data_IF_375095011123
#
_entry.id   IF_375095011123
#
_cell.length_a   1.000
_cell.length_b   1.000
_cell.length_c   1.000
_cell.angle_alpha   90.00
_cell.angle_beta   90.00
_cell.angle_gamma   90.00
#
_symmetry.space_group_name_H-M   'P 1'
#
loop_
_entity.id
_entity.type
_entity.pdbx_description
1 polymer ?
#
# COMPACT_ATOMS: atom_id res chain seq x y z
N UNK A 1 39.63 -51.90 -43.14
CA UNK A 1 40.18 -50.69 -43.51
C UNK A 1 40.56 -49.89 -42.25
N UNK A 2 41.73 -49.72 -41.90
CA UNK A 2 43.38 -49.46 -42.62
C UNK A 2 43.49 -48.25 -43.53
N UNK A 3 43.94 -47.01 -43.05
CA UNK A 3 44.67 -46.73 -43.34
C UNK A 3 45.52 -45.84 -42.03
N UNK A 4 46.77 -45.78 -41.03
CA UNK A 4 47.77 -45.72 -41.02
C UNK A 4 48.79 -44.30 -41.90
N UNK A 5 48.47 -43.31 -40.33
CA UNK A 5 50.16 -43.27 -39.95
C UNK A 5 50.89 -42.18 -40.78
N UNK A 6 51.86 -40.90 -40.20
CA UNK A 6 53.50 -40.92 -40.42
C UNK A 6 53.03 -39.56 -39.25
N UNK A 7 53.85 -39.12 -38.52
CA UNK A 7 55.56 -38.72 -37.91
C UNK A 7 56.57 -37.86 -39.04
N UNK A 8 57.08 -36.87 -38.69
CA UNK A 8 58.28 -37.09 -37.54
C UNK A 8 58.63 -35.30 -37.36
N UNK A 9 59.48 -35.11 -35.78
CA UNK A 9 60.08 -34.65 -35.38
C UNK A 9 60.80 -33.13 -35.81
N UNK A 10 60.89 -32.25 -34.90
CA UNK A 10 62.38 -31.68 -33.92
C UNK A 10 63.59 -31.55 -35.04
N UNK A 11 63.66 -29.49 -34.50
CA UNK A 11 64.94 -29.38 -34.09
C UNK A 11 64.75 -28.42 -32.88
N UNK A 12 65.96 -28.52 -31.97
CA UNK A 12 66.20 -27.78 -30.87
C UNK A 12 67.49 -26.75 -31.38
N UNK A 13 67.09 -25.59 -30.81
CA UNK A 13 68.62 -24.72 -30.56
C UNK A 13 68.54 -23.80 -29.71
N UNK A 14 68.91 -23.45 -28.14
CA UNK A 14 69.78 -22.88 -27.56
C UNK A 14 69.95 -21.79 -28.51
N UNK A 15 70.10 -20.41 -27.61
CA UNK A 15 71.28 -19.78 -27.02
C UNK A 15 71.02 -18.85 -25.87
N UNK A 16 71.86 -18.50 -24.54
CA UNK A 16 72.42 -18.00 -23.98
C UNK A 16 72.26 -15.98 -23.95
N UNK A 17 71.92 -15.55 -22.67
CA UNK A 17 72.68 -14.86 -21.52
C UNK A 17 72.29 -13.02 -21.45
N UNK A 18 72.28 -13.15 -20.04
CA UNK A 18 72.61 -11.81 -19.17
C UNK A 18 72.41 -10.71 -19.85
N UNK A 19 72.26 -9.66 -18.70
CA UNK A 19 72.02 -9.36 -17.39
C UNK A 19 71.33 -7.80 -17.06
N UNK A 20 70.92 -7.70 -15.92
CA UNK A 20 71.01 -6.35 -15.26
C UNK A 20 69.46 -4.81 -15.79
N UNK A 21 69.27 -4.45 -15.34
CA UNK A 21 68.85 -4.07 -13.49
C UNK A 21 68.34 -2.93 -13.54
N UNK A 22 67.62 -2.70 -12.75
CA UNK A 22 67.14 -1.68 -11.69
C UNK A 22 65.51 -1.57 -11.02
N UNK A 23 65.68 -1.15 -9.96
CA UNK A 23 64.54 -1.07 -9.00
C UNK A 23 63.71 -0.38 -8.85
N UNK A 24 62.84 -0.05 -8.22
CA UNK A 24 61.59 0.59 -7.95
C UNK A 24 60.27 1.17 -8.14
N UNK A 25 59.25 1.19 -7.84
CA UNK A 25 58.55 1.16 -6.41
C UNK A 25 57.45 0.70 -6.47
N UNK A 26 57.26 -0.17 -4.90
CA UNK A 26 56.11 -0.73 -5.18
C UNK A 26 54.50 0.33 -5.11
N UNK A 27 54.19 -0.35 -6.17
CA UNK A 27 52.65 0.33 -6.22
C UNK A 27 51.81 -0.28 -4.92
N UNK A 28 51.37 0.83 -4.31
CA UNK A 28 50.19 0.78 -3.10
C UNK A 28 48.83 -0.17 -3.78
N UNK A 29 48.63 -1.34 -4.07
CA UNK A 29 47.51 -1.42 -4.32
C UNK A 29 46.40 -1.16 -3.55
N UNK A 30 46.01 -0.12 -3.47
CA UNK A 30 44.30 0.71 -2.71
C UNK A 30 43.28 -0.23 -3.61
N UNK A 31 43.18 -0.97 -3.14
CA UNK A 31 41.83 -2.10 -3.56
C UNK A 31 40.29 -1.63 -3.49
N UNK A 32 40.10 -0.49 -4.14
CA UNK A 32 39.18 0.08 -3.97
C UNK A 32 37.97 -1.08 -5.09
N UNK A 33 37.44 -1.92 -4.42
CA UNK A 33 36.75 -2.66 -5.01
C UNK A 33 35.77 -2.08 -5.78
N UNK A 34 35.78 -1.61 -6.58
CA UNK A 34 34.58 -1.53 -7.42
C UNK A 34 33.27 -2.17 -7.40
N UNK A 35 32.81 -1.08 -6.27
CA UNK A 35 31.99 -1.58 -5.91
C UNK A 35 30.10 -1.76 -7.38
N UNK A 36 30.13 -2.49 -7.78
CA UNK A 36 29.25 -3.02 -8.77
C UNK A 36 28.08 -2.22 -8.57
N UNK A 37 27.60 -1.18 -9.15
CA UNK A 37 26.67 -0.40 -8.62
C UNK A 37 24.81 -1.41 -8.56
N UNK A 38 24.98 -2.39 -8.99
CA UNK A 38 23.76 -2.94 -10.15
C UNK A 38 23.83 -4.19 -8.73
N UNK A 39 24.98 -4.49 -8.13
CA UNK A 39 25.35 -5.26 -6.57
C UNK A 39 24.07 -5.29 -5.66
N UNK A 40 23.22 -6.47 -4.92
CA UNK A 40 21.86 -6.20 -3.79
C UNK A 40 22.84 -5.95 -2.63
N UNK A 41 22.51 -5.31 -1.83
CA UNK A 41 23.35 -4.88 -0.40
C UNK A 41 21.77 -5.46 0.65
N UNK A 42 22.18 -6.07 1.68
CA UNK A 42 20.89 -6.54 2.77
C UNK A 42 20.75 -5.02 3.45
N UNK A 43 19.63 -4.62 3.30
CA UNK A 43 19.09 -3.41 4.98
C UNK A 43 18.64 -4.20 5.66
N UNK A 44 18.79 -4.29 6.88
CA UNK A 44 18.25 -4.77 8.12
C UNK A 44 17.35 -3.90 8.95
N UNK A 45 16.05 -3.86 9.42
CA UNK A 45 15.52 -3.29 9.82
C UNK A 45 14.81 -3.70 11.10
N UNK A 46 15.01 -3.17 12.99
CA UNK A 46 14.85 -3.82 13.46
C UNK A 46 14.17 -3.17 14.56
N UNK A 47 13.13 -3.20 15.29
CA UNK A 47 12.72 -2.58 16.27
C UNK A 47 12.02 -3.31 17.67
N UNK A 48 12.41 -3.40 18.70
CA UNK A 48 11.67 -4.26 19.60
C UNK A 48 12.04 -5.64 19.21
N UNK A 49 11.17 -6.64 19.11
CA UNK A 49 11.14 -8.28 18.61
C UNK A 49 11.26 -8.20 17.76
N UNK A 50 10.84 -6.97 16.51
CA UNK A 50 10.45 -7.25 15.35
C UNK A 50 11.88 -6.89 14.25
N UNK A 51 12.08 -7.39 13.19
CA UNK A 51 13.33 -7.60 12.58
C UNK A 51 12.80 -8.22 11.23
N UNK A 52 13.33 -7.50 10.12
CA UNK A 52 12.72 -8.02 8.59
C UNK A 52 13.77 -7.55 8.44
N UNK A 53 14.04 -7.87 7.11
CA UNK A 53 15.35 -7.12 5.58
C UNK A 53 14.57 -7.19 4.78
N UNK A 54 15.37 -5.97 3.92
CA UNK A 54 15.06 -5.66 2.35
C UNK A 54 16.32 -6.02 1.88
N UNK A 55 16.61 -6.45 0.69
CA UNK A 55 17.20 -6.18 -0.60
C UNK A 55 17.56 -5.01 -1.28
N UNK A 56 18.13 -4.30 -1.34
CA UNK A 56 18.34 -2.87 -1.72
C UNK A 56 19.60 -2.79 -3.06
N UNK A 57 19.56 -2.16 -4.00
CA UNK A 57 20.42 -2.25 -5.02
C UNK A 57 21.58 -0.85 -4.07
N UNK A 58 23.04 -1.46 -4.47
CA UNK A 58 23.84 -0.29 -4.13
C UNK A 58 23.71 1.01 -4.21
N UNK A 59 23.46 1.51 -5.51
CA UNK A 59 23.24 3.10 -5.74
C UNK A 59 22.37 3.57 -4.59
N UNK A 60 21.01 3.21 -4.53
CA UNK A 60 19.97 3.24 -3.31
C UNK A 60 20.37 3.35 -1.70
N UNK A 61 21.42 1.88 -1.06
CA UNK A 61 21.30 1.71 0.10
C UNK A 61 21.95 2.99 0.70
N UNK A 62 22.62 4.07 0.68
CA UNK A 62 22.72 5.31 1.15
C UNK A 62 21.40 5.82 1.56
N UNK A 63 20.38 6.17 0.41
CA UNK A 63 19.40 6.29 0.85
C UNK A 63 18.40 5.84 1.69
N UNK A 64 18.64 4.31 1.51
CA UNK A 64 17.63 3.29 2.11
C UNK A 64 18.36 3.09 3.64
N UNK A 65 19.17 3.74 3.95
CA UNK A 65 20.13 3.90 5.21
C UNK A 65 19.33 5.12 5.98
N UNK A 66 19.41 6.08 5.33
CA UNK A 66 18.66 7.15 6.41
C UNK A 66 17.45 7.65 6.23
N UNK A 67 16.51 6.45 5.13
CA UNK A 67 15.07 5.99 5.33
C UNK A 67 14.34 5.35 6.67
N UNK A 68 15.68 4.32 6.66
CA UNK A 68 15.33 3.98 7.67
C UNK A 68 15.45 4.18 9.17
N UNK A 69 17.08 5.33 9.68
CA UNK A 69 17.38 5.73 10.43
C UNK A 69 16.48 6.84 11.15
N UNK A 70 15.50 7.65 9.93
CA UNK A 70 14.42 8.59 10.21
C UNK A 70 13.61 7.71 10.67
N UNK A 71 13.11 6.76 10.07
CA UNK A 71 11.63 6.01 10.71
C UNK A 71 11.54 5.48 12.28
N UNK A 72 13.04 4.55 12.28
CA UNK A 72 13.54 4.25 13.73
C UNK A 72 13.33 5.45 14.58
N UNK A 73 13.97 6.29 14.44
CA UNK A 73 13.59 8.07 15.19
C UNK A 73 12.39 8.39 15.35
N UNK A 74 11.53 8.54 14.36
CA UNK A 74 10.51 8.54 14.15
C UNK A 74 9.52 7.79 15.50
N UNK A 75 9.80 6.66 15.34
CA UNK A 75 9.03 5.25 16.05
C UNK A 75 9.49 5.57 18.10
N UNK A 76 10.53 5.93 18.37
CA UNK A 76 11.10 6.60 19.71
C UNK A 76 10.57 7.79 19.73
N UNK A 77 10.44 8.85 18.80
CA UNK A 77 10.25 10.16 19.42
C UNK A 77 8.56 10.38 19.41
N UNK A 78 7.63 9.64 19.16
CA UNK A 78 6.43 9.60 19.32
C UNK A 78 6.29 10.08 20.73
N UNK A 79 4.94 10.71 20.93
CA UNK A 79 4.74 11.11 22.33
C UNK A 79 4.04 9.98 23.34
N UNK A 80 3.12 8.62 22.68
CA UNK A 80 3.35 7.99 22.95
C UNK A 80 4.26 6.48 22.36
N UNK A 81 4.35 5.98 23.33
CA UNK A 81 5.46 4.84 22.93
C UNK A 81 4.67 3.58 22.19
N UNK A 82 4.85 3.88 20.88
CA UNK A 82 4.52 2.62 19.75
C UNK A 82 5.03 1.58 20.34
N UNK A 83 3.37 0.64 21.06
CA UNK A 83 3.57 -0.39 20.74
C UNK A 83 2.95 -1.46 19.49
N UNK A 84 3.86 -2.05 19.37
CA UNK A 84 3.92 -2.79 17.98
C UNK A 84 3.05 -3.94 18.39
N UNK A 85 2.18 -4.56 17.90
CA UNK A 85 1.24 -6.20 17.76
C UNK A 85 1.87 -7.19 16.92
N UNK A 86 2.40 -6.67 15.95
CA UNK A 86 2.67 -7.79 14.71
C UNK A 86 3.73 -7.23 14.28
N UNK A 87 4.63 -8.04 12.85
CA UNK A 87 5.60 -7.92 12.41
C UNK A 87 4.96 -6.99 10.83
N UNK A 88 3.43 -7.11 10.89
CA UNK A 88 2.59 -7.20 9.46
C UNK A 88 2.51 -5.64 10.21
N UNK A 89 2.04 -5.34 11.26
CA UNK A 89 1.65 -3.70 11.92
C UNK A 89 3.36 -3.00 11.82
N UNK A 90 4.35 -3.35 12.07
CA UNK A 90 5.63 -2.53 12.24
C UNK A 90 6.33 -2.18 10.13
N UNK A 91 5.89 -3.73 9.88
CA UNK A 91 6.35 -3.20 8.17
C UNK A 91 5.62 -2.38 7.24
N UNK A 92 3.82 -2.18 7.72
CA UNK A 92 2.80 -1.79 7.54
C UNK A 92 3.08 0.37 7.84
N UNK A 93 3.51 0.50 8.91
CA UNK A 93 4.22 1.72 9.68
C UNK A 93 5.33 2.07 9.17
N UNK A 94 6.11 1.19 7.99
CA UNK A 94 7.43 1.83 7.62
C UNK A 94 7.14 1.90 6.26
N UNK A 95 5.92 1.17 5.46
CA UNK A 95 5.40 1.52 4.14
C UNK A 95 4.76 2.55 4.15
N UNK A 96 3.59 3.36 5.52
CA UNK A 96 3.09 4.87 5.60
C UNK A 96 4.13 5.95 5.71
N UNK A 97 5.27 5.62 6.81
CA UNK A 97 6.56 6.25 6.51
C UNK A 97 6.95 6.96 5.78
N UNK A 98 7.46 5.70 4.74
CA UNK A 98 7.85 6.00 3.41
C UNK A 98 7.19 6.71 2.20
N UNK A 99 5.70 6.65 2.63
CA UNK A 99 4.67 7.37 1.66
C UNK A 99 4.65 8.79 2.26
N UNK A 100 4.72 9.20 3.40
CA UNK A 100 4.92 10.41 4.16
C UNK A 100 6.05 11.33 3.58
N UNK A 101 7.01 10.54 3.69
CA UNK A 101 8.37 10.93 3.24
C UNK A 101 8.21 11.27 1.69
N UNK A 102 7.80 10.41 0.79
CA UNK A 102 7.60 10.35 -0.37
C UNK A 102 6.63 12.23 -1.13
N UNK A 103 5.48 11.58 -0.02
CA UNK A 103 4.68 12.70 -0.59
C UNK A 103 5.71 14.27 -0.48
N UNK A 104 6.14 14.67 0.91
CA UNK A 104 7.10 15.76 1.10
C UNK A 104 8.57 16.35 0.45
N UNK A 105 8.77 15.06 0.02
CA UNK A 105 10.20 14.66 -0.94
C UNK A 105 10.02 15.91 -2.14
N UNK A 106 11.75 17.08 -1.97
CA UNK A 106 12.07 17.48 -2.78
C UNK A 106 12.20 16.98 -3.93
N UNK A 107 11.95 17.36 -5.78
CA UNK A 107 12.27 16.61 -6.65
C UNK A 107 13.19 15.55 -6.66
N UNK A 108 14.40 16.05 -6.40
CA UNK A 108 15.73 15.16 -6.19
C UNK A 108 15.66 13.87 -5.70
N UNK A 109 14.60 13.88 -4.46
CA UNK A 109 14.93 12.54 -3.82
C UNK A 109 13.51 11.29 -3.91
N UNK A 110 12.45 11.92 -5.18
CA UNK A 110 11.43 11.59 -5.11
C UNK A 110 11.56 10.46 -5.70
N UNK A 111 12.62 9.55 -7.02
CA UNK A 111 12.96 8.75 -7.39
C UNK A 111 13.63 7.59 -6.58
N UNK A 112 14.12 7.76 -5.85
CA UNK A 112 14.87 7.35 -5.16
C UNK A 112 13.68 6.67 -3.73
N UNK A 113 12.82 7.35 -2.98
CA UNK A 113 12.45 7.51 -2.53
C UNK A 113 11.20 6.01 -2.81
N UNK A 114 10.69 6.24 -3.91
CA UNK A 114 10.03 5.77 -4.78
C UNK A 114 10.42 4.29 -5.11
N UNK A 115 11.45 4.62 -5.37
CA UNK A 115 12.52 2.77 -5.64
C UNK A 115 12.29 2.25 -4.53
N UNK A 116 12.68 2.69 -3.38
CA UNK A 116 12.55 2.05 -1.87
C UNK A 116 11.28 2.08 -1.69
N UNK A 117 10.38 2.22 -1.67
CA UNK A 117 8.70 1.84 -1.49
C UNK A 117 8.34 0.77 -1.97
N UNK A 118 9.10 0.85 -3.58
CA UNK A 118 8.50 -0.40 -4.34
C UNK A 118 9.01 -1.48 -3.56
N UNK A 119 10.22 -1.35 -3.50
CA UNK A 119 11.44 -2.78 -2.73
C UNK A 119 10.42 -3.08 -1.63
N UNK A 120 10.15 -2.00 -0.69
CA UNK A 120 9.40 -2.28 0.85
C UNK A 120 8.04 -3.05 0.18
N UNK A 121 7.63 -2.79 -0.43
CA UNK A 121 5.79 -3.02 -1.01
C UNK A 121 6.22 -5.03 -1.50
N UNK A 122 6.88 -5.10 -2.38
CA UNK A 122 7.21 -5.84 -2.60
C UNK A 122 7.36 -7.12 -1.46
N UNK A 123 8.80 -6.64 -0.92
CA UNK A 123 8.88 -7.55 0.28
C UNK A 123 8.03 -7.41 1.14
N UNK A 124 7.19 -6.65 1.30
CA UNK A 124 5.84 -6.85 2.23
C UNK A 124 4.83 -7.85 1.99
N UNK A 125 4.46 -8.07 0.14
CA UNK A 125 3.67 -8.52 0.03
C UNK A 125 4.49 -10.31 0.19
N UNK A 126 5.41 -10.42 -0.51
CA UNK A 126 6.36 -11.62 -0.69
C UNK A 126 6.40 -12.26 0.42
N UNK A 127 7.03 -11.52 1.13
CA UNK A 127 7.50 -12.10 2.97
C UNK A 127 6.50 -12.55 3.80
N UNK A 128 6.24 -11.13 4.44
CA UNK A 128 5.40 -10.68 5.46
C UNK A 128 3.51 -11.24 4.74
N UNK A 129 3.28 -10.96 3.75
CA UNK A 129 1.86 -11.23 3.49
C UNK A 129 1.55 -12.36 2.77
N UNK A 130 2.72 -13.50 2.39
CA UNK A 130 3.25 -14.47 1.70
C UNK A 130 2.03 -14.21 0.44
N UNK A 131 2.26 -13.33 -0.27
CA UNK A 131 1.09 -13.55 -1.59
C UNK A 131 -0.25 -13.10 -1.15
N UNK A 132 -0.68 -13.31 0.27
CA UNK A 132 -2.25 -13.01 0.55
C UNK A 132 -2.66 -11.80 0.47
N UNK A 133 -4.13 -11.59 0.52
CA UNK A 133 -4.90 -10.41 0.35
C UNK A 133 -4.66 -9.86 1.81
N UNK A 134 -4.39 -8.76 2.18
CA UNK A 134 -4.27 -8.12 3.25
C UNK A 134 -5.25 -7.90 4.11
N UNK A 135 -6.14 -7.62 3.68
CA UNK A 135 -7.46 -7.67 4.81
C UNK A 135 -7.62 -9.10 5.36
N UNK A 136 -7.58 -10.26 4.38
CA UNK A 136 -7.22 -11.24 5.14
C UNK A 136 -6.40 -12.00 6.29
N UNK A 137 -4.96 -11.01 5.90
CA UNK A 137 -4.13 -11.45 7.00
C UNK A 137 -4.13 -10.34 8.39
N UNK A 138 -4.59 -9.27 8.18
CA UNK A 138 -5.31 -8.63 9.09
C UNK A 138 -6.41 -8.98 10.08
N UNK A 139 -7.39 -8.82 9.33
CA UNK A 139 -8.57 -9.71 10.39
C UNK A 139 -8.19 -10.79 11.08
N UNK A 140 -6.46 -11.96 10.92
CA UNK A 140 -6.72 -12.41 11.46
C UNK A 140 -5.28 -12.56 12.15
N UNK A 141 -4.93 -11.33 12.46
CA UNK A 141 -4.04 -10.64 13.60
C UNK A 141 -5.06 -10.71 15.04
N UNK A 142 -4.10 -11.67 15.67
CA UNK A 142 -4.87 -11.96 17.30
C UNK A 142 -3.97 -10.19 18.17
N UNK A 143 -5.30 -9.83 19.30
CA UNK A 143 -4.69 -8.86 20.32
C UNK A 143 -4.01 -7.51 18.89
N UNK A 144 -4.77 -7.59 18.32
CA UNK A 144 -4.58 -6.12 17.48
C UNK A 144 -5.85 -5.39 17.06
N UNK A 145 -6.10 -4.38 17.66
CA UNK A 145 -7.25 -3.07 17.73
C UNK A 145 -7.91 -2.71 16.33
N UNK A 146 -8.99 -2.45 16.44
CA UNK A 146 -9.66 -2.25 14.59
C UNK A 146 -9.04 -1.02 14.48
N UNK A 147 -8.30 0.28 15.42
CA UNK A 147 -8.24 1.40 15.11
C UNK A 147 -6.87 0.93 14.41
N UNK A 148 -5.57 -0.22 15.28
CA UNK A 148 -4.60 -0.44 14.71
C UNK A 148 -4.62 -1.60 12.61
N UNK A 149 -5.46 -2.11 12.78
CA UNK A 149 -6.19 -2.97 11.67
C UNK A 149 -6.25 -1.81 10.54
N UNK A 150 -7.03 -0.58 10.94
CA UNK A 150 -7.54 0.25 9.67
C UNK A 150 -6.10 0.65 9.34
N UNK A 151 -4.82 1.56 10.29
CA UNK A 151 -3.77 2.25 10.12
C UNK A 151 -2.53 1.35 9.11
N UNK A 152 -3.20 0.00 9.57
CA UNK A 152 -2.21 -1.25 8.52
C UNK A 152 -2.79 -0.91 7.01
N UNK A 153 -4.09 -1.05 7.08
CA UNK A 153 -5.05 -1.18 5.72
C UNK A 153 -4.48 -0.05 5.19
N UNK A 154 -4.77 1.48 5.90
CA UNK A 154 -4.10 2.60 5.04
C UNK A 154 -2.87 2.54 4.64
N UNK A 155 -2.07 2.18 5.64
CA UNK A 155 -0.87 2.67 4.93
C UNK A 155 -0.48 1.26 4.08
N UNK A 156 -0.87 0.37 3.61
CA UNK A 156 -0.83 -0.46 1.84
C UNK A 156 -1.44 -0.03 0.88
N UNK A 157 -2.74 0.51 1.36
CA UNK A 157 -3.62 1.25 0.29
C UNK A 157 -3.04 2.37 -0.36
N UNK A 158 -2.55 3.23 0.32
CA UNK A 158 -1.79 4.20 0.09
C UNK A 158 -0.22 4.48 -0.09
N UNK A 159 0.81 2.88 -0.13
CA UNK A 159 1.52 2.89 -0.97
C UNK A 159 1.74 2.13 -1.65
N UNK A 160 0.80 1.29 -1.90
CA UNK A 160 -0.04 0.87 -4.27
C UNK A 160 -0.63 2.32 -4.76
N UNK A 161 -1.53 2.98 -3.84
CA UNK A 161 -1.53 4.22 -4.48
C UNK A 161 -0.67 5.10 -5.10
N UNK A 162 0.19 5.41 -4.11
CA UNK A 162 1.43 6.53 -4.56
C UNK A 162 2.50 5.88 -5.66
N UNK A 163 2.44 4.34 -5.65
CA UNK A 163 3.19 3.59 -6.80
C UNK A 163 2.41 3.63 -8.12
N UNK A 164 0.84 3.99 -8.41
CA UNK A 164 -0.20 3.77 -9.37
C UNK A 164 -0.22 2.07 -9.24
N UNK A 165 -0.31 1.35 -8.49
CA UNK A 165 -0.59 -0.39 -8.14
C UNK A 165 -1.78 -0.39 -8.46
N UNK A 166 -2.76 -0.31 -7.95
CA UNK A 166 -4.13 -0.62 -7.49
C UNK A 166 -5.28 -0.40 -8.55
N UNK A 167 -4.50 -0.79 -9.95
CA UNK A 167 -5.13 -1.12 -11.20
C UNK A 167 -4.07 -2.67 -11.67
N UNK A 168 -2.97 -2.82 -11.21
CA UNK A 168 -1.87 -3.80 -11.45
C UNK A 168 -2.44 -4.64 -11.13
N UNK A 169 -2.77 -5.79 -12.22
CA UNK A 169 -3.34 -7.21 -11.27
C UNK A 169 -1.90 -8.07 -10.48
N UNK A 170 -2.35 -8.32 -9.40
CA UNK A 170 -2.17 -9.91 -9.34
C UNK A 170 -1.82 -10.05 -7.40
N UNK A 171 -2.83 -9.67 -6.83
CA UNK A 171 -2.60 -11.05 -6.08
C UNK A 171 -3.78 -12.17 -6.41
N UNK A 172 -3.77 -13.72 -5.63
CA UNK A 172 -4.65 -14.67 -6.41
C UNK A 172 -6.08 -14.20 -6.76
N UNK A 173 -6.52 -14.31 -7.75
CA UNK A 173 -8.41 -13.30 -7.84
C UNK A 173 -9.04 -13.83 -6.85
N UNK A 174 -10.17 -13.32 -6.05
CA UNK A 174 -10.62 -13.65 -4.83
C UNK A 174 -11.63 -14.69 -5.81
N UNK A 175 -11.11 -16.15 -4.60
CA UNK A 175 -11.92 -17.28 -4.70
C UNK A 175 -13.60 -17.15 -4.86
N UNK A 176 -13.98 -16.19 -3.84
CA UNK A 176 -15.69 -15.81 -4.18
C UNK A 176 -15.92 -15.37 -5.57
N UNK A 177 -15.37 -14.46 -5.92
CA UNK A 177 -15.77 -13.71 -7.54
C UNK A 177 -15.68 -15.07 -8.38
N UNK A 178 -13.95 -15.73 -8.29
CA UNK A 178 -14.42 -16.70 -9.26
C UNK A 178 -15.06 -18.24 -9.35
N UNK A 179 -15.45 -18.15 -8.22
CA UNK A 179 -16.41 -19.33 -7.90
C UNK A 179 -17.87 -18.85 -8.65
N UNK A 180 -17.89 -17.65 -8.46
CA UNK A 180 -19.11 -16.53 -8.93
C UNK A 180 -19.61 -16.95 -10.29
N UNK A 181 -18.29 -16.60 -11.21
CA UNK A 181 -17.82 -16.75 -12.50
C UNK A 181 -18.27 -17.70 -13.02
N UNK A 182 -17.73 -19.12 -12.29
CA UNK A 182 -17.56 -20.22 -12.65
C UNK A 182 -19.26 -21.06 -12.53
N UNK A 183 -20.04 -19.77 -12.01
CA UNK A 183 -21.61 -20.39 -11.57
C UNK A 183 -21.77 -21.58 -10.59
N UNK A 184 -20.37 -21.56 -9.49
CA UNK A 184 -20.62 -22.41 -8.27
C UNK A 184 -20.60 -21.75 -6.84
N UNK A 185 -20.85 -20.55 -6.83
CA UNK A 185 -21.38 -19.51 -6.28
C UNK A 185 -22.90 -18.44 -6.67
N UNK A 186 -23.45 -18.34 -5.80
CA UNK A 186 -24.23 -16.91 -6.57
C UNK A 186 -23.83 -15.59 -5.22
N UNK A 187 -23.77 -14.53 -6.19
CA UNK A 187 -23.60 -13.58 -4.89
C UNK A 187 -24.35 -12.34 -5.19
N UNK A 188 -25.10 -11.99 -4.13
CA UNK A 188 -26.29 -10.70 -3.99
C UNK A 188 -26.00 -9.52 -3.21
N UNK A 189 -25.91 -8.43 -3.63
CA UNK A 189 -25.80 -7.27 -3.20
C UNK A 189 -26.79 -6.73 -2.89
N UNK A 190 -26.43 -6.44 -1.43
CA UNK A 190 -28.22 -5.91 -0.62
C UNK A 190 -27.46 -4.57 0.20
N UNK A 191 -27.77 -3.51 -0.10
CA UNK A 191 -28.01 -2.27 0.03
C UNK A 191 -29.02 -1.65 1.01
N UNK A 192 -28.49 -1.78 2.49
CA UNK A 192 -29.33 -1.11 3.70
C UNK A 192 -29.93 0.04 3.16
N UNK A 193 -30.92 0.76 4.20
CA UNK A 193 -31.29 1.60 4.84
C UNK A 193 -31.41 2.09 5.96
N UNK A 194 -32.20 3.47 6.50
CA UNK A 194 -31.89 4.61 7.25
C UNK A 194 -32.50 3.34 8.64
N UNK A 195 -32.07 3.20 9.89
CA UNK A 195 -32.49 3.04 11.24
C UNK A 195 -31.72 1.56 11.49
N UNK A 196 -30.81 1.62 10.75
CA UNK A 196 -29.69 0.06 11.31
C UNK A 196 -28.74 0.73 12.05
N UNK A 197 -28.15 1.67 12.06
CA UNK A 197 -26.94 2.37 12.37
C UNK A 197 -27.08 3.58 13.11
N UNK A 198 -27.30 4.48 14.29
CA UNK A 198 -26.98 5.88 14.62
C UNK A 198 -25.92 6.52 14.25
N UNK A 199 -24.42 5.26 14.02
CA UNK A 199 -22.94 5.53 13.94
C UNK A 199 -22.84 5.91 12.44
N UNK A 200 -23.60 5.63 11.32
CA UNK A 200 -22.99 5.41 9.94
C UNK A 200 -22.54 6.81 9.18
N UNK A 201 -21.98 7.44 9.86
CA UNK A 201 -20.83 8.56 9.46
C UNK A 201 -19.35 8.26 10.34
N UNK A 202 -19.63 7.77 11.56
CA UNK A 202 -18.31 7.38 11.64
C UNK A 202 -18.01 6.01 10.92
N UNK A 203 -18.86 4.88 10.98
CA UNK A 203 -18.06 4.22 9.33
C UNK A 203 -17.86 5.03 8.17
N UNK A 204 -18.93 6.21 7.78
CA UNK A 204 -17.69 6.83 6.77
C UNK A 204 -16.74 7.23 6.89
N UNK A 205 -16.18 8.13 8.17
CA UNK A 205 -14.87 8.57 8.24
C UNK A 205 -13.68 7.47 8.51
N UNK A 206 -14.07 6.43 9.46
CA UNK A 206 -13.14 5.29 9.40
C UNK A 206 -12.74 4.83 7.53
N UNK A 207 -14.11 4.85 6.78
CA UNK A 207 -13.82 4.39 5.30
C UNK A 207 -12.98 5.85 4.60
N UNK A 208 -13.24 6.99 4.81
CA UNK A 208 -12.09 8.13 4.37
C UNK A 208 -11.34 7.89 4.63
N UNK A 209 -10.76 7.96 6.53
CA UNK A 209 -9.13 7.85 6.33
C UNK A 209 -8.97 6.33 5.88
N UNK A 210 -9.31 5.33 5.69
CA UNK A 210 -8.55 3.77 5.47
C UNK A 210 -8.22 3.64 4.10
N UNK A 211 -9.58 4.17 3.25
CA UNK A 211 -9.69 4.14 1.82
C UNK A 211 -9.33 5.22 0.80
N UNK A 212 -8.99 6.76 1.73
CA UNK A 212 -8.99 7.80 0.96
C UNK A 212 -8.84 7.79 -0.53
N UNK A 213 -7.18 7.34 -0.46
CA UNK A 213 -7.06 7.14 -2.31
C UNK A 213 -7.63 6.58 -2.92
N UNK A 214 -8.96 5.38 -2.39
CA UNK A 214 -9.56 4.99 -3.56
C UNK A 214 -11.18 5.26 -3.65
N UNK A 215 -11.49 6.41 -2.86
CA UNK A 215 -12.54 7.09 -2.50
C UNK A 215 -12.67 8.89 -2.99
N UNK A 216 -11.66 9.28 -2.90
CA UNK A 216 -11.58 10.61 -2.75
C UNK A 216 -12.15 11.30 -3.99
N UNK A 217 -12.09 10.58 -5.23
CA UNK A 217 -12.27 10.93 -6.62
C UNK A 217 -13.91 10.57 -6.16
N UNK A 218 -14.47 10.13 -5.71
CA UNK A 218 -16.08 9.64 -5.45
C UNK A 218 -16.23 11.41 -4.59
N UNK A 219 -15.68 11.07 -3.41
CA UNK A 219 -16.21 12.02 -2.46
C UNK A 219 -16.31 13.23 -2.41
N UNK A 220 -15.04 14.21 -2.94
CA UNK A 220 -14.99 15.08 -3.16
C UNK A 220 -15.50 15.95 -3.90
N UNK A 221 -15.69 15.64 -5.00
CA UNK A 221 -16.76 15.68 -6.20
C UNK A 221 -18.33 15.76 -5.55
N UNK A 222 -18.78 15.01 -4.96
CA UNK A 222 -20.27 14.56 -4.29
C UNK A 222 -20.38 15.76 -3.61
N UNK A 223 -19.30 15.90 -2.54
CA UNK A 223 -19.55 16.73 -1.30
C UNK A 223 -19.78 18.55 -1.94
N UNK A 224 -18.90 18.45 -2.64
CA UNK A 224 -18.74 19.91 -3.45
C UNK A 224 -19.81 20.55 -4.12
N UNK A 225 -20.48 19.01 -4.65
CA UNK A 225 -22.34 19.62 -5.48
C UNK A 225 -23.28 19.84 -4.36
N UNK A 226 -23.21 19.14 -3.67
CA UNK A 226 -24.32 18.79 -2.46
C UNK A 226 -24.32 20.35 -1.77
N UNK A 227 -22.40 21.01 -1.35
CA UNK A 227 -22.27 22.06 -0.90
C UNK A 227 -22.43 23.34 -1.39
N UNK A 228 -22.68 23.26 -3.09
CA UNK A 228 -23.06 24.19 -3.85
C UNK A 228 -25.03 24.08 -4.25
N UNK A 229 -25.67 23.00 -4.19
CA UNK A 229 -27.07 22.98 -4.23
C UNK A 229 -27.72 23.20 -3.08
N UNK A 230 -27.00 22.83 -1.77
CA UNK A 230 -27.96 23.44 -0.19
C UNK A 230 -27.88 24.61 -0.41
N UNK A 231 -27.79 25.24 -1.17
CA UNK A 231 -28.47 27.13 -0.49
C UNK A 231 -30.33 26.71 -0.75
N UNK A 232 -30.30 27.45 0.93
CA UNK A 232 -31.89 27.36 0.62
C UNK A 232 -32.91 26.35 1.63
N UNK A 233 -32.54 24.60 1.32
CA UNK A 233 -33.21 23.54 2.09
C UNK A 233 -33.64 24.03 3.67
N UNK A 234 -34.95 24.17 4.18
CA UNK A 234 -35.48 24.54 5.41
C UNK A 234 -34.78 23.46 6.35
N UNK A 235 -34.11 21.91 5.65
CA UNK A 235 -33.83 20.91 5.90
C UNK A 235 -32.50 20.92 6.85
N UNK A 236 -31.45 21.69 6.30
CA UNK A 236 -29.94 21.97 6.19
C UNK A 236 -30.21 23.05 7.02
N UNK A 237 -29.85 22.78 8.53
CA UNK A 237 -29.96 24.18 9.37
C UNK A 237 -28.59 24.18 9.73
N UNK A 238 -27.44 23.06 9.38
CA UNK A 238 -25.81 22.69 9.30
C UNK A 238 -25.37 22.74 8.00
N UNK A 239 -26.40 23.11 6.72
CA UNK A 239 -25.69 22.50 5.54
C UNK A 239 -25.91 20.61 5.47
N UNK A 240 -24.82 20.62 4.05
CA UNK A 240 -24.35 19.43 3.96
C UNK A 240 -23.10 19.19 3.64
N UNK A 241 -22.00 19.82 4.26
CA UNK A 241 -20.82 20.02 3.59
C UNK A 241 -19.72 18.39 4.26
N UNK A 242 -20.36 17.26 3.79
CA UNK A 242 -19.69 15.98 4.40
C UNK A 242 -17.98 15.72 3.96
N UNK A 243 -17.77 16.54 3.33
CA UNK A 243 -15.87 16.28 3.33
C UNK A 243 -15.65 17.34 4.47
N UNK A 244 -15.98 18.31 4.76
CA UNK A 244 -15.47 19.36 5.67
C UNK A 244 -15.66 18.56 7.24
N UNK A 245 -16.61 17.61 7.26
CA UNK A 245 -17.22 16.84 8.82
C UNK A 245 -16.05 15.43 8.74
N UNK A 246 -15.81 15.17 7.45
CA UNK A 246 -14.46 14.22 7.69
C UNK A 246 -13.28 14.45 8.03
N UNK A 247 -13.01 15.58 7.55
CA UNK A 247 -11.54 16.39 7.49
C UNK A 247 -11.39 17.34 8.68
N UNK A 248 -12.18 17.71 9.57
CA UNK A 248 -12.48 18.45 11.14
C UNK A 248 -13.72 17.70 11.45
N UNK A 249 -13.05 16.45 12.01
CA UNK A 249 -14.35 16.00 13.46
C UNK A 249 -15.17 17.16 14.26
N UNK A 250 -14.22 18.32 14.84
CA UNK A 250 -14.92 18.57 15.53
C UNK A 250 -16.20 20.29 15.07
N UNK A 251 -15.95 19.62 13.72
CA UNK A 251 -17.27 20.37 12.57
C UNK A 251 -18.59 19.46 12.13
N UNK A 252 -18.31 18.47 12.89
CA UNK A 252 -19.57 17.17 12.51
C UNK A 252 -20.25 17.94 13.67
N UNK A 253 -21.80 17.91 13.06
CA UNK A 253 -23.21 18.18 13.23
C UNK A 253 -23.26 16.98 14.53
N UNK A 254 -24.34 17.60 15.67
CA UNK A 254 -24.64 16.54 16.36
C UNK A 254 -25.49 15.67 15.91
N UNK A 255 -25.58 14.21 16.71
CA UNK A 255 -25.96 12.99 16.01
C UNK A 255 -27.34 12.72 15.63
N UNK A 256 -28.53 13.80 16.62
CA UNK A 256 -29.50 14.09 16.68
C UNK A 256 -29.95 15.25 14.86
N UNK A 257 -29.03 16.06 14.31
CA UNK A 257 -28.80 16.64 13.20
C UNK A 257 -28.77 15.63 11.92
N UNK A 258 -27.29 14.29 12.26
CA UNK A 258 -27.27 13.68 11.40
C UNK A 258 -27.99 12.21 10.80
N UNK A 259 -28.71 11.63 11.83
CA UNK A 259 -30.06 11.17 11.72
C UNK A 259 -31.06 11.00 10.70
N UNK A 260 -31.53 12.81 10.97
CA UNK A 260 -32.43 13.36 9.83
C UNK A 260 -32.61 12.95 8.76
N UNK A 261 -33.45 12.81 8.49
CA UNK A 261 -34.39 11.58 6.85
C UNK A 261 -33.09 12.55 5.59
N UNK A 262 -33.40 13.72 5.63
CA UNK A 262 -32.94 14.54 4.90
C UNK A 262 -31.38 14.46 4.62
N UNK A 263 -30.43 14.55 5.68
CA UNK A 263 -29.52 14.07 5.88
C UNK A 263 -29.06 12.95 5.83
N UNK A 264 -28.92 11.73 6.59
CA UNK A 264 -28.68 10.25 6.70
C UNK A 264 -29.01 9.66 5.31
N UNK A 265 -30.62 9.88 4.99
CA UNK A 265 -30.46 9.10 2.93
C UNK A 265 -29.56 9.48 2.20
N UNK A 266 -29.21 10.10 2.05
CA UNK A 266 -27.68 10.42 1.13
C UNK A 266 -26.54 10.42 1.46
N UNK A 267 -26.17 10.59 2.74
CA UNK A 267 -24.71 10.17 3.42
C UNK A 267 -24.83 8.71 3.30
N UNK A 268 -25.95 7.68 3.93
CA UNK A 268 -25.82 6.52 3.59
C UNK A 268 -25.61 5.89 2.29
N UNK A 269 -26.33 6.34 1.34
CA UNK A 269 -26.65 6.09 0.18
C UNK A 269 -24.79 5.98 -0.58
N UNK A 270 -24.43 7.71 -0.14
CA UNK A 270 -22.70 7.86 -0.69
C UNK A 270 -22.27 6.79 0.34
N UNK A 271 -22.19 6.06 1.48
CA UNK A 271 -21.24 5.39 2.32
C UNK A 271 -21.43 3.66 1.74
N UNK A 272 -22.56 3.70 1.02
CA UNK A 272 -22.61 2.00 0.20
C UNK A 272 -22.07 2.42 -1.01
N UNK A 273 -21.98 3.17 -1.51
CA UNK A 273 -21.18 3.68 -3.02
C UNK A 273 -19.44 3.66 -2.96
N UNK A 274 -19.36 4.02 -1.99
CA UNK A 274 -17.80 4.20 -1.66
C UNK A 274 -17.17 2.75 -1.50
N UNK A 275 -17.89 2.01 -0.22
CA UNK A 275 -17.82 0.61 0.00
C UNK A 275 -17.95 -0.10 -1.50
N UNK A 276 -19.12 0.07 -2.09
CA UNK A 276 -18.85 -0.66 -3.35
C UNK A 276 -17.69 -0.36 -4.07
N UNK A 277 -16.94 0.74 -4.14
CA UNK A 277 -16.09 1.46 -5.23
C UNK A 277 -15.29 0.74 -4.62
N UNK A 278 -14.52 0.71 -3.43
CA UNK A 278 -13.50 -0.20 -2.34
C UNK A 278 -13.35 -2.06 -2.25
N UNK A 279 -14.27 -2.43 -2.62
CA UNK A 279 -14.34 -3.81 -2.86
C UNK A 279 -13.72 -4.15 -4.55
N UNK A 280 -14.25 -3.51 -5.46
CA UNK A 280 -14.05 -3.47 -6.49
C UNK A 280 -12.55 -3.11 -6.99
N UNK A 281 -11.92 -2.30 -6.03
CA UNK A 281 -10.75 -1.90 -6.52
C UNK A 281 -9.87 -3.00 -5.55
N UNK A 282 -10.12 -3.05 -4.12
CA UNK A 282 -8.99 -4.24 -3.54
C UNK A 282 -9.16 -5.75 -4.23
N UNK A 283 -10.73 -6.21 -4.83
CA UNK A 283 -10.71 -7.38 -5.40
C UNK A 283 -9.48 -7.21 -7.54
N UNK A 284 -9.57 -5.75 -7.89
CA UNK A 284 -9.02 -5.34 -9.11
C UNK A 284 -10.29 -5.62 -10.01
N UNK A 285 -10.89 -5.14 -9.89
CA UNK A 285 -12.27 -5.32 -10.90
C UNK A 285 -13.14 -3.91 -10.78
N UNK A 286 -13.16 -3.73 -11.87
CA UNK A 286 -14.39 -2.36 -12.18
C UNK A 286 -15.55 -2.50 -11.41
N UNK A 287 -16.13 -1.44 -11.05
CA UNK A 287 -17.19 -1.54 -10.98
C UNK A 287 -18.41 -2.16 -11.69
N UNK A 288 -18.35 -2.60 -13.53
CA UNK A 288 -18.94 -3.53 -14.46
C UNK A 288 -18.95 -4.81 -14.45
N UNK A 289 -17.29 -5.38 -13.99
CA UNK A 289 -16.98 -6.64 -13.51
C UNK A 289 -17.61 -7.32 -12.46
N UNK A 290 -17.54 -6.45 -11.35
CA UNK A 290 -17.76 -6.53 -9.98
C UNK A 290 -19.74 -6.74 -10.15
N UNK A 291 -20.37 -6.14 -11.37
CA UNK A 291 -21.61 -5.94 -11.11
C UNK A 291 -22.13 -7.41 -11.89
N UNK A 292 -21.26 -7.46 -12.80
CA UNK A 292 -21.13 -8.51 -13.87
C UNK A 292 -21.22 -10.04 -12.81
N UNK A 293 -20.48 -10.05 -11.98
CA UNK A 293 -20.83 -11.53 -10.72
C UNK A 293 -21.52 -11.75 -9.96
N UNK A 294 -22.41 -10.30 -9.88
CA UNK A 294 -23.98 -10.19 -9.04
C UNK A 294 -24.40 -11.11 -9.87
N UNK A 295 -25.70 -11.57 -9.18
CA UNK A 295 -26.72 -12.94 -9.49
C UNK A 295 -27.90 -11.71 -9.40
N UNK A 296 -27.96 -10.91 -8.45
CA UNK A 296 -29.15 -9.64 -8.54
C UNK A 296 -28.30 -8.59 -7.29
N UNK A 297 -28.92 -7.67 -7.59
CA UNK A 297 -28.64 -6.27 -6.85
C UNK A 297 -30.33 -5.55 -6.57
N UNK A 298 -30.01 -5.61 -4.81
CA UNK A 298 -31.24 -5.40 -4.08
C UNK A 298 -31.50 -3.83 -3.36
N UNK A 299 -31.68 -2.99 -3.24
CA UNK A 299 -31.66 -1.45 -2.77
C UNK A 299 -33.08 -1.61 -1.99
N UNK A 300 -32.86 -1.66 -0.69
CA UNK A 300 -33.82 -1.60 0.21
C UNK A 300 -33.59 -0.36 0.83
N UNK A 301 -35.14 0.07 0.01
CA UNK A 301 -35.30 1.61 0.35
C UNK A 301 -36.33 1.49 1.64
N UNK A 302 -35.84 1.11 2.84
CA UNK A 302 -36.55 1.15 4.28
C UNK A 302 -36.63 2.45 4.87
N UNK A 303 -37.61 3.07 4.27
CA UNK A 303 -38.18 4.26 4.89
C UNK A 303 -38.73 4.27 6.12
N UNK A 304 -38.38 3.97 7.08
CA UNK A 304 -38.90 4.07 7.99
C UNK A 304 -39.28 5.88 8.84
N UNK A 305 -39.73 6.42 7.76
CA UNK A 305 -40.14 7.22 8.64
C UNK A 305 -41.17 7.58 9.74
N UNK A 306 -40.60 8.02 11.43
CA UNK A 306 -41.56 7.84 12.55
C UNK A 306 -41.44 9.50 12.66
#
# INVERSE_FOLDING_TARGET
>A
MLISTTTLSTTSLTDSSTSSGWSTPEHLSTSASATNPLAGQILTISYGTFTHSLSVTTAFFPAALQLRDDFLHHLQTADEPVTLSSLVEFWARFLGFTVHRLEQAPRGLTDDLRHLLTIALETFDRDILQQREVHGVVYNLEDTSETTQSTILAAYVRARHALRRLSRAAPPPSALLTAAQERKARLYAVFGGQGNDEHYFEELRTLWQTYRPLVEELIIPASQRESMGGGSSRFYHHGLDALSWLEHPERTPASAYLIGAPISMPLIGFLQLAWYRVVGRVAGVTPAQLQTALAVLALCLSLFCF
#
